data_IF_299039132919
#
_entry.id   IF_299039132919
#
_cell.length_a   1.000
_cell.length_b   1.000
_cell.length_c   1.000
_cell.angle_alpha   90.00
_cell.angle_beta   90.00
_cell.angle_gamma   90.00
#
_symmetry.space_group_name_H-M   'P 1'
#
loop_
_entity.id
_entity.type
_entity.pdbx_description
1 polymer ?
#
# COMPACT_ATOMS: atom_id res chain seq x y z
N UNK A 1 -38.14 -22.81 -1.46
CA UNK A 1 -38.60 -21.07 -1.62
C UNK A 1 -37.44 -20.76 -2.64
N UNK A 2 -37.81 -20.19 -3.39
CA UNK A 2 -37.47 -19.70 -4.52
C UNK A 2 -36.89 -18.03 -4.06
N UNK A 3 -35.61 -18.15 -3.77
CA UNK A 3 -35.42 -16.70 -3.69
C UNK A 3 -35.07 -15.70 -4.71
N UNK A 4 -36.11 -14.70 -4.98
CA UNK A 4 -36.13 -13.65 -6.10
C UNK A 4 -34.83 -12.96 -6.29
N UNK A 5 -33.92 -12.99 -6.97
CA UNK A 5 -33.09 -11.68 -7.15
C UNK A 5 -33.98 -10.96 -7.63
N UNK A 6 -33.97 -9.57 -7.03
CA UNK A 6 -34.23 -8.62 -7.24
C UNK A 6 -33.55 -7.73 -8.71
N UNK A 7 -34.31 -7.63 -9.65
CA UNK A 7 -33.68 -7.13 -10.77
C UNK A 7 -33.06 -5.83 -10.89
N UNK A 8 -31.35 -5.90 -10.65
CA UNK A 8 -30.97 -4.39 -10.75
C UNK A 8 -31.37 -3.45 -11.92
N UNK A 9 -31.86 -2.21 -11.30
CA UNK A 9 -32.70 -1.11 -12.26
C UNK A 9 -31.54 -0.77 -13.31
N UNK A 10 -32.35 -0.66 -15.02
CA UNK A 10 -31.58 -0.26 -16.04
C UNK A 10 -30.31 0.77 -15.66
N UNK A 11 -30.82 1.60 -14.55
CA UNK A 11 -29.67 2.63 -14.30
C UNK A 11 -27.98 2.13 -13.78
N UNK A 12 -28.04 0.92 -13.61
CA UNK A 12 -26.92 0.40 -13.07
C UNK A 12 -25.81 -0.30 -13.27
N UNK A 13 -26.07 -0.42 -14.42
CA UNK A 13 -25.34 -0.50 -15.74
C UNK A 13 -23.82 0.03 -16.14
N UNK A 14 -22.93 -0.52 -15.85
CA UNK A 14 -21.64 0.18 -16.22
C UNK A 14 -21.13 -0.29 -17.35
N UNK A 15 -20.35 -0.64 -18.77
CA UNK A 15 -19.62 -0.61 -19.98
C UNK A 15 -18.36 -0.37 -19.46
N UNK A 16 -17.94 0.90 -18.75
CA UNK A 16 -17.19 1.41 -19.14
C UNK A 16 -16.56 2.38 -17.79
N UNK A 17 -15.61 1.99 -16.72
CA UNK A 17 -15.25 2.53 -15.88
C UNK A 17 -14.18 2.99 -15.36
N UNK A 18 -13.70 3.89 -14.82
CA UNK A 18 -12.08 4.72 -14.71
C UNK A 18 -12.09 4.47 -13.08
N UNK A 19 -10.80 4.37 -12.59
CA UNK A 19 -10.51 3.96 -11.15
C UNK A 19 -9.12 5.52 -11.62
N UNK A 20 -9.54 6.59 -10.25
CA UNK A 20 -8.32 7.62 -10.43
C UNK A 20 -7.74 7.50 -9.28
N UNK A 21 -6.09 7.54 -9.42
CA UNK A 21 -5.09 7.09 -7.79
C UNK A 21 -3.78 8.08 -8.60
N UNK A 22 -3.99 9.22 -8.11
CA UNK A 22 -2.47 9.82 -8.13
C UNK A 22 -1.96 9.95 -7.26
N UNK A 23 -1.97 8.97 -6.70
CA UNK A 23 -1.02 9.36 -5.54
C UNK A 23 0.29 7.71 -4.78
N UNK A 24 0.75 8.34 -3.68
CA UNK A 24 1.66 7.40 -3.89
C UNK A 24 1.96 5.84 -4.19
N UNK A 25 2.93 4.81 -3.88
CA UNK A 25 2.59 3.53 -4.60
C UNK A 25 1.65 2.72 -3.33
N UNK A 26 1.71 3.04 -1.96
CA UNK A 26 0.63 2.45 -1.41
C UNK A 26 -0.35 2.99 -0.95
N UNK A 27 -0.85 4.23 -1.62
CA UNK A 27 -2.21 4.71 -1.74
C UNK A 27 -2.28 3.61 -3.29
N UNK A 28 -1.88 3.73 -4.11
CA UNK A 28 -2.45 3.08 -4.89
C UNK A 28 -2.92 1.39 -5.46
N UNK A 29 -1.77 0.81 -4.44
CA UNK A 29 -1.79 -0.44 -3.72
C UNK A 29 -3.69 -0.76 -3.22
N UNK A 30 -3.81 0.29 -2.09
CA UNK A 30 -4.55 -0.24 -1.53
C UNK A 30 -5.91 0.40 -1.77
N UNK A 31 -6.01 0.53 -3.30
CA UNK A 31 -6.96 0.99 -4.54
C UNK A 31 -7.39 -0.60 -4.73
N UNK A 32 -6.83 -1.57 -4.92
CA UNK A 32 -6.91 -2.87 -5.44
C UNK A 32 -8.10 -3.16 -5.10
N UNK A 33 -8.62 -3.40 -3.45
CA UNK A 33 -9.91 -3.87 -3.11
C UNK A 33 -11.13 -3.02 -4.03
N UNK A 34 -11.16 -1.89 -4.09
CA UNK A 34 -11.88 -1.21 -5.15
C UNK A 34 -11.80 -1.70 -6.66
N UNK A 35 -11.24 -1.93 -6.89
CA UNK A 35 -10.96 -1.97 -8.44
C UNK A 35 -11.80 -3.84 -8.22
N UNK A 36 -11.47 -4.47 -7.40
CA UNK A 36 -11.93 -5.75 -7.68
C UNK A 36 -13.45 -5.98 -7.06
N UNK A 37 -13.93 -5.33 -6.38
CA UNK A 37 -15.27 -4.89 -6.22
C UNK A 37 -16.48 -4.24 -7.14
N UNK A 38 -15.53 -3.67 -7.98
CA UNK A 38 -15.64 -3.45 -9.04
C UNK A 38 -15.95 -4.43 -10.58
N UNK A 39 -15.03 -4.76 -10.15
CA UNK A 39 -14.88 -6.04 -11.47
C UNK A 39 -15.77 -7.41 -10.83
N UNK A 40 -16.10 -7.41 -9.95
CA UNK A 40 -17.21 -8.35 -9.25
C UNK A 40 -18.53 -8.27 -9.98
N UNK A 41 -18.96 -6.73 -9.49
CA UNK A 41 -20.16 -5.91 -10.06
C UNK A 41 -20.34 -5.74 -11.26
N UNK A 42 -19.79 -6.01 -11.96
CA UNK A 42 -19.82 -5.57 -13.27
C UNK A 42 -18.34 -6.38 -14.06
N UNK A 43 -18.72 -7.95 -14.24
CA UNK A 43 -17.55 -8.49 -14.75
C UNK A 43 -17.32 -8.42 -16.15
N UNK A 44 -18.14 -8.00 -17.23
CA UNK A 44 -18.17 -7.34 -18.73
C UNK A 44 -17.61 -5.86 -18.54
N UNK A 45 -17.35 -5.12 -17.54
CA UNK A 45 -16.97 -3.50 -17.63
C UNK A 45 -15.96 -3.46 -18.41
N UNK A 46 -15.32 -2.61 -18.75
CA UNK A 46 -13.51 -2.30 -19.04
C UNK A 46 -13.52 -1.55 -17.92
N UNK A 47 -12.45 -2.10 -16.93
CA UNK A 47 -12.28 -1.28 -16.19
C UNK A 47 -10.76 -0.58 -16.18
N UNK A 48 -10.48 1.02 -16.41
CA UNK A 48 -8.83 1.34 -16.82
C UNK A 48 -8.47 2.25 -15.38
N UNK A 49 -7.40 2.24 -14.91
CA UNK A 49 -6.88 2.82 -13.75
C UNK A 49 -5.92 3.72 -14.12
N UNK A 50 -6.34 4.87 -13.92
CA UNK A 50 -5.46 6.36 -13.84
C UNK A 50 -4.61 6.48 -12.79
N UNK A 51 -3.19 7.10 -13.17
CA UNK A 51 -1.94 7.18 -11.95
C UNK A 51 -0.99 7.63 -12.49
N UNK A 52 0.00 8.05 -11.79
CA UNK A 52 1.51 8.61 -11.92
C UNK A 52 2.00 7.01 -12.91
N UNK A 53 2.89 7.29 -13.53
CA UNK A 53 3.42 6.12 -14.39
C UNK A 53 4.50 5.42 -13.29
N UNK A 54 5.76 6.26 -12.51
CA UNK A 54 6.11 5.61 -11.69
C UNK A 54 5.39 4.85 -10.05
N UNK A 55 4.23 5.26 -9.97
CA UNK A 55 3.28 4.83 -9.24
C UNK A 55 2.46 3.46 -9.84
N UNK A 56 2.11 2.86 -10.83
CA UNK A 56 1.24 2.14 -11.27
C UNK A 56 1.66 0.68 -11.37
N UNK A 57 2.95 0.99 -11.81
CA UNK A 57 3.86 -0.30 -11.20
C UNK A 57 3.11 -1.68 -9.94
N UNK A 58 2.42 -0.50 -8.82
CA UNK A 58 1.93 -1.66 -8.08
C UNK A 58 0.42 -2.22 -8.64
N UNK A 59 -0.18 -2.12 -9.53
CA UNK A 59 -1.41 -3.02 -10.53
C UNK A 59 -0.66 -3.41 -11.79
N UNK A 60 0.58 -3.43 -12.11
CA UNK A 60 1.28 -4.08 -13.29
C UNK A 60 0.53 -5.81 -12.99
N UNK A 61 -0.22 -6.15 -14.29
CA UNK A 61 -0.99 -7.81 -13.98
C UNK A 61 -1.51 -7.92 -13.36
N UNK A 62 -2.51 -7.11 -12.77
CA UNK A 62 -3.88 -7.28 -11.98
C UNK A 62 -4.91 -7.39 -12.97
N UNK A 63 -5.50 -8.70 -12.59
CA UNK A 63 -6.56 -9.10 -13.31
C UNK A 63 -7.84 -8.40 -13.61
N UNK A 64 -8.08 -7.61 -12.84
CA UNK A 64 -9.49 -6.91 -12.82
C UNK A 64 -9.09 -6.15 -13.67
N UNK A 65 -7.76 -5.20 -14.26
CA UNK A 65 -7.77 -4.15 -14.55
C UNK A 65 -7.66 -4.77 -16.54
N UNK A 66 -7.97 -3.47 -17.29
CA UNK A 66 -7.79 -3.69 -18.43
C UNK A 66 -6.50 -2.42 -19.05
N UNK A 67 -6.72 -1.72 -18.65
CA UNK A 67 -5.27 -0.99 -19.21
C UNK A 67 -5.08 0.30 -17.82
N UNK A 68 -4.01 0.49 -17.87
CA UNK A 68 -3.12 1.44 -16.69
C UNK A 68 -2.72 2.51 -17.82
N UNK A 69 -3.34 3.41 -17.18
CA UNK A 69 -3.45 4.83 -17.84
C UNK A 69 -2.48 6.20 -17.12
N UNK A 70 -1.77 6.43 -17.60
CA UNK A 70 -0.44 7.28 -16.94
C UNK A 70 -0.89 8.63 -17.37
N UNK A 71 -0.42 9.90 -16.27
CA UNK A 71 -1.15 10.91 -16.10
C UNK A 71 0.74 11.31 -16.67
N UNK A 72 0.45 12.35 -17.63
CA UNK A 72 1.84 12.96 -18.30
C UNK A 72 2.31 13.44 -16.72
N UNK A 73 4.07 13.30 -17.18
CA UNK A 73 5.37 14.05 -16.27
C UNK A 73 5.22 15.62 -16.48
N UNK A 74 5.64 16.44 -15.58
CA UNK A 74 5.24 18.02 -15.54
C UNK A 74 3.82 18.25 -15.80
N UNK A 75 3.35 19.53 -14.48
CA UNK A 75 2.40 19.76 -13.81
C UNK A 75 2.05 20.69 -14.78
N UNK A 76 2.19 21.04 -16.09
CA UNK A 76 1.82 22.28 -17.27
C UNK A 76 0.25 21.96 -17.59
N UNK A 77 -0.38 22.91 -17.79
CA UNK A 77 -2.04 22.82 -18.40
C UNK A 77 -1.54 22.22 -20.09
N UNK A 78 -0.84 22.67 -20.42
CA UNK A 78 -0.68 21.84 -21.70
C UNK A 78 -0.01 20.11 -21.63
N UNK A 79 0.09 19.49 -20.56
CA UNK A 79 0.57 18.59 -20.62
C UNK A 79 -0.54 17.56 -20.53
N UNK A 80 -1.34 18.04 -19.44
CA UNK A 80 -2.82 17.46 -19.11
C UNK A 80 -3.98 17.38 -20.18
N UNK A 81 -4.01 18.42 -21.09
CA UNK A 81 -4.67 18.81 -22.26
C UNK A 81 -5.12 17.46 -23.29
N UNK A 82 -4.12 17.39 -23.48
CA UNK A 82 -4.16 15.86 -24.76
C UNK A 82 -4.70 14.68 -23.91
N UNK A 83 -4.50 14.44 -22.37
CA UNK A 83 -5.16 13.54 -21.76
C UNK A 83 -6.49 13.55 -21.70
N UNK A 84 -6.62 15.03 -20.94
CA UNK A 84 -8.47 15.60 -20.85
C UNK A 84 -9.15 15.08 -22.26
N UNK A 85 -8.24 15.45 -23.29
CA UNK A 85 -9.27 15.37 -24.82
C UNK A 85 -9.28 13.71 -24.73
N UNK A 86 -8.35 12.52 -24.38
CA UNK A 86 -8.80 11.55 -24.23
C UNK A 86 -9.70 10.78 -23.46
N UNK A 87 -9.54 11.09 -22.72
CA UNK A 87 -10.50 11.15 -21.37
C UNK A 87 -11.91 11.46 -21.76
N UNK A 88 -12.41 12.44 -22.39
CA UNK A 88 -13.61 12.97 -22.63
C UNK A 88 -14.63 11.94 -22.79
N UNK A 89 -15.66 12.04 -21.98
CA UNK A 89 -17.06 11.40 -22.03
C UNK A 89 -16.45 10.10 -22.25
N UNK A 90 -15.23 9.56 -22.02
CA UNK A 90 -15.28 7.97 -22.60
C UNK A 90 -16.03 7.15 -21.53
N UNK A 91 -16.12 7.13 -20.37
CA UNK A 91 -16.52 6.42 -19.02
C UNK A 91 -17.54 6.74 -18.85
N UNK A 92 -19.10 5.85 -18.30
CA UNK A 92 -19.76 6.00 -17.77
C UNK A 92 -19.70 6.00 -16.19
N UNK A 93 -18.64 5.62 -15.55
CA UNK A 93 -18.72 5.51 -13.92
C UNK A 93 -16.93 6.08 -13.88
N UNK A 94 -16.69 7.39 -13.31
CA UNK A 94 -15.45 7.38 -12.60
C UNK A 94 -15.34 7.13 -10.93
N UNK A 95 -15.21 6.10 -10.55
CA UNK A 95 -14.13 6.41 -8.58
C UNK A 95 -13.07 6.69 -8.62
N UNK A 96 -13.44 8.40 -7.67
CA UNK A 96 -12.18 8.95 -7.71
C UNK A 96 -11.57 8.62 -6.26
N UNK A 97 -10.08 7.80 -6.69
CA UNK A 97 -10.06 6.94 -5.05
C UNK A 97 -9.30 8.09 -4.24
N UNK A 98 -9.55 9.63 -4.20
CA UNK A 98 -8.74 10.31 -3.89
C UNK A 98 -9.05 12.02 -3.79
N UNK A 99 -8.93 12.64 -2.85
CA UNK A 99 -9.52 13.81 -2.53
C UNK A 99 -8.63 15.50 -3.68
N UNK A 100 -7.78 14.87 -4.19
CA UNK A 100 -6.74 15.73 -5.09
C UNK A 100 -7.77 16.73 -5.69
N UNK A 101 -7.99 17.92 -6.14
CA UNK A 101 -8.42 18.97 -7.57
C UNK A 101 -8.11 18.02 -8.78
N UNK A 102 -6.69 18.07 -9.49
CA UNK A 102 -6.58 16.95 -10.19
C UNK A 102 -6.97 15.96 -10.98
N UNK A 103 -7.30 15.18 -9.47
CA UNK A 103 -8.21 13.92 -9.71
C UNK A 103 -9.48 14.10 -10.46
N UNK A 104 -10.00 15.40 -9.55
CA UNK A 104 -11.64 15.36 -9.85
C UNK A 104 -11.77 16.02 -10.89
N UNK A 105 -10.82 17.18 -11.70
CA UNK A 105 -10.78 17.41 -12.67
C UNK A 105 -10.65 16.05 -14.15
N UNK A 106 -10.05 15.35 -13.75
CA UNK A 106 -9.56 13.90 -14.71
C UNK A 106 -11.28 13.34 -14.82
N UNK A 107 -11.51 13.12 -13.51
CA UNK A 107 -13.22 11.93 -13.08
C UNK A 107 -14.19 13.22 -13.81
N UNK A 108 -14.42 14.61 -13.73
CA UNK A 108 -15.60 15.53 -14.71
C UNK A 108 -15.17 15.34 -16.18
N UNK A 109 -13.98 15.40 -16.55
CA UNK A 109 -13.51 15.18 -18.07
C UNK A 109 -13.94 13.68 -18.35
N UNK A 110 -13.73 12.57 -17.65
CA UNK A 110 -14.17 11.28 -17.92
C UNK A 110 -14.99 10.57 -17.92
N UNK A 111 -15.91 10.90 -16.99
CA UNK A 111 -16.78 10.53 -16.97
C UNK A 111 -18.72 11.35 -16.49
N UNK A 112 -20.03 10.73 -17.09
CA UNK A 112 -20.78 11.73 -16.32
C UNK A 112 -21.50 11.26 -15.08
N UNK A 113 -21.37 10.10 -14.48
CA UNK A 113 -21.62 9.22 -13.30
C UNK A 113 -20.42 9.53 -12.28
N UNK A 114 -19.88 10.02 -11.11
CA UNK A 114 -18.88 10.29 -10.31
C UNK A 114 -19.07 9.52 -9.08
N UNK A 115 -18.43 9.11 -8.21
CA UNK A 115 -18.19 8.96 -7.20
C UNK A 115 -16.52 9.26 -6.92
N UNK A 116 -17.08 9.99 -5.79
CA UNK A 116 -15.10 10.66 -4.72
C UNK A 116 -14.99 10.72 -3.50
N UNK A 117 -14.18 10.99 -3.41
CA UNK A 117 -13.28 11.46 -1.99
C UNK A 117 -13.58 12.73 -1.82
N UNK A 118 -13.95 13.20 -1.05
CA UNK A 118 -13.45 14.81 -0.45
C UNK A 118 -13.66 15.09 0.92
N UNK A 119 -13.13 16.43 0.97
CA UNK A 119 -12.53 17.03 2.43
C UNK A 119 -13.50 17.70 3.27
N UNK A 120 -13.56 18.27 4.28
CA UNK A 120 -14.66 19.33 5.06
C UNK A 120 -14.23 20.72 4.60
N UNK A 121 -13.35 20.58 3.95
CA UNK A 121 -12.66 22.14 4.12
C UNK A 121 -13.62 22.98 2.94
N UNK A 122 -13.60 24.07 3.61
CA UNK A 122 -14.73 25.19 2.58
C UNK A 122 -14.66 25.19 0.48
N UNK A 123 -12.77 25.19 0.34
CA UNK A 123 -12.19 24.54 -0.84
C UNK A 123 -13.42 23.59 -1.73
N UNK A 124 -12.91 22.40 -0.85
CA UNK A 124 -14.17 21.41 -1.47
C UNK A 124 -14.93 21.48 -2.07
N UNK A 125 -16.43 22.73 -2.31
CA UNK A 125 -17.39 23.03 -2.70
C UNK A 125 -17.62 22.67 -3.65
N UNK A 126 -16.95 23.04 -5.10
CA UNK A 126 -17.17 22.68 -6.16
C UNK A 126 -17.17 21.29 -6.57
N UNK A 127 -15.80 20.23 -5.62
CA UNK A 127 -16.03 18.94 -5.90
C UNK A 127 -17.37 18.22 -5.85
N UNK A 128 -18.18 19.19 -4.36
CA UNK A 128 -19.02 18.11 -3.81
C UNK A 128 -20.23 18.38 -5.05
N UNK A 129 -19.63 19.41 -5.80
CA UNK A 129 -20.97 19.75 -6.50
C UNK A 129 -20.95 18.99 -8.20
N UNK A 130 -19.66 18.44 -8.51
CA UNK A 130 -20.05 17.38 -9.55
C UNK A 130 -19.82 16.26 -9.37
N UNK A 131 -20.26 15.79 -7.92
CA UNK A 131 -20.53 14.20 -7.89
C UNK A 131 -21.64 13.96 -7.16
N UNK A 132 -22.20 12.50 -7.62
CA UNK A 132 -22.98 12.16 -7.55
C UNK A 132 -23.03 11.41 -6.08
N UNK A 133 -22.04 10.74 -5.93
CA UNK A 133 -21.57 10.32 -4.61
C UNK A 133 -20.45 10.66 -4.18
N UNK A 134 -20.39 11.19 -3.37
CA UNK A 134 -19.70 11.45 -1.88
C UNK A 134 -19.36 10.92 -1.37
N UNK A 135 -18.07 10.31 -0.84
CA UNK A 135 -17.21 9.75 0.74
C UNK A 135 -16.36 10.44 1.09
N UNK A 136 -16.97 11.09 2.20
CA UNK A 136 -16.00 11.51 3.07
C UNK A 136 -14.64 11.06 3.63
N UNK A 137 -13.85 11.92 3.81
CA UNK A 137 -12.35 11.28 4.17
C UNK A 137 -12.66 11.38 6.01
N UNK A 138 -12.37 10.35 6.79
CA UNK A 138 -12.08 10.18 8.13
C UNK A 138 -11.04 9.69 8.24
N UNK A 139 -9.98 9.95 8.79
CA UNK A 139 -8.79 9.17 9.17
C UNK A 139 -8.90 8.88 10.30
N UNK A 140 -9.70 9.84 11.60
CA UNK A 140 -9.54 8.79 12.72
C UNK A 140 -10.72 7.63 12.80
N UNK A 141 -11.53 7.77 12.12
CA UNK A 141 -12.80 6.53 12.20
C UNK A 141 -12.46 5.51 11.03
N UNK A 142 -11.62 5.66 10.74
CA UNK A 142 -11.81 4.40 9.30
C UNK A 142 -10.58 4.39 8.50
N UNK A 143 -10.41 2.70 7.91
CA UNK A 143 -9.21 2.80 7.45
C UNK A 143 -9.11 3.43 5.64
N UNK A 144 -8.37 3.53 5.45
CA UNK A 144 -8.00 4.53 3.99
C UNK A 144 -8.96 2.95 2.72
N UNK A 145 -8.48 1.91 3.01
CA UNK A 145 -9.40 0.40 2.20
C UNK A 145 -10.97 0.47 2.22
N UNK A 146 -11.62 0.92 3.43
CA UNK A 146 -12.81 0.77 3.79
C UNK A 146 -13.57 2.16 3.08
N UNK A 147 -12.97 3.63 3.38
CA UNK A 147 -13.05 5.16 2.68
C UNK A 147 -13.04 4.63 0.83
N UNK A 148 -12.19 3.99 0.46
CA UNK A 148 -12.18 4.13 -1.20
C UNK A 148 -13.10 2.94 -1.74
N UNK A 149 -13.84 2.03 -1.29
CA UNK A 149 -14.77 0.74 -1.06
C UNK A 149 -16.43 1.78 -0.68
N UNK A 150 -16.26 2.29 0.31
CA UNK A 150 -17.57 3.33 -0.16
C UNK A 150 -17.82 4.11 -1.25
N UNK A 151 -16.94 4.21 -1.97
CA UNK A 151 -17.27 4.91 -3.83
C UNK A 151 -18.14 4.12 -4.32
N UNK A 152 -18.59 2.49 -3.88
CA UNK A 152 -19.24 1.94 -4.72
C UNK A 152 -20.64 1.77 -3.91
N UNK A 153 -20.58 2.51 -2.57
CA UNK A 153 -21.78 2.15 -1.90
C UNK A 153 -23.65 2.22 -2.94
N UNK A 154 -23.31 3.09 -3.25
CA UNK A 154 -24.20 3.46 -4.35
C UNK A 154 -24.96 1.99 -4.82
N UNK A 155 -23.83 1.13 -5.16
CA UNK A 155 -24.31 0.14 -6.24
C UNK A 155 -23.93 -1.49 -5.88
N UNK A 156 -23.05 -1.33 -4.49
CA UNK A 156 -22.15 -2.45 -4.14
C UNK A 156 -22.14 -2.69 -2.78
N UNK A 157 -22.69 -3.66 -1.95
CA UNK A 157 -22.58 -3.80 -0.58
C UNK A 157 -21.21 -4.42 -0.15
N UNK A 158 -20.29 -3.84 -0.35
CA UNK A 158 -18.78 -4.89 0.00
C UNK A 158 -18.84 -5.22 1.35
N UNK A 159 -18.90 -6.74 1.45
CA UNK A 159 -18.68 -7.59 2.91
C UNK A 159 -16.99 -7.58 3.50
N UNK A 160 -16.00 -7.48 2.47
CA UNK A 160 -14.72 -7.99 2.87
C UNK A 160 -13.69 -6.81 1.58
N UNK A 161 -12.86 -7.08 2.32
CA UNK A 161 -11.43 -6.47 1.05
C UNK A 161 -10.22 -7.20 1.22
N UNK A 162 -9.77 -7.56 0.10
CA UNK A 162 -8.81 -7.68 -0.21
C UNK A 162 -7.48 -7.42 -1.15
N UNK A 163 -5.99 -7.17 -0.80
CA UNK A 163 -5.68 -6.31 -1.63
C UNK A 163 -4.93 -7.79 -2.41
N UNK A 164 -4.90 -6.90 -4.03
CA UNK A 164 -4.34 -7.93 -5.13
C UNK A 164 -2.92 -7.10 -5.35
N UNK A 165 -1.75 -7.85 -4.98
CA UNK A 165 -0.41 -7.70 -5.33
C UNK A 165 -0.47 -7.89 -6.57
N UNK A 166 0.85 -6.42 -7.35
CA UNK A 166 1.38 -6.61 -8.67
C UNK A 166 1.45 -8.18 -9.16
N UNK A 167 1.50 -8.61 -10.66
CA UNK A 167 1.47 -10.41 -11.29
C UNK A 167 2.68 -10.79 -10.59
N UNK A 168 3.17 -11.76 -10.32
CA UNK A 168 4.55 -12.24 -9.98
C UNK A 168 5.36 -12.49 -11.69
N UNK A 169 6.78 -12.32 -11.67
CA UNK A 169 7.73 -12.04 -12.68
C UNK A 169 9.07 -12.75 -11.96
N UNK A 170 9.52 -13.22 -13.36
CA UNK A 170 10.71 -13.95 -12.31
C UNK A 170 11.74 -12.90 -11.95
N UNK A 171 12.11 -13.49 -10.87
CA UNK A 171 13.49 -12.75 -10.53
C UNK A 171 14.99 -12.81 -11.06
N UNK A 172 15.83 -11.34 -11.30
CA UNK A 172 17.22 -11.14 -12.35
C UNK A 172 18.02 -12.59 -11.40
N UNK A 173 18.36 -13.56 -13.05
CA UNK A 173 19.51 -14.69 -12.64
C UNK A 173 19.84 -14.42 -11.17
N UNK A 174 21.32 -13.34 -11.45
CA UNK A 174 21.93 -12.58 -10.28
C UNK A 174 21.54 -12.46 -9.09
N UNK A 175 19.82 -12.51 -8.84
CA UNK A 175 19.11 -12.57 -7.49
C UNK A 175 18.93 -13.91 -7.15
N UNK A 176 17.80 -14.68 -8.29
CA UNK A 176 17.34 -15.90 -7.77
C UNK A 176 18.08 -16.92 -7.41
N UNK A 177 19.75 -16.76 -7.98
CA UNK A 177 20.52 -18.18 -7.56
C UNK A 177 21.54 -17.15 -6.32
N UNK A 178 20.88 -16.67 -5.68
CA UNK A 178 21.37 -16.07 -4.69
C UNK A 178 20.84 -16.48 -3.26
N UNK A 179 19.63 -16.61 -3.60
CA UNK A 179 18.49 -16.97 -2.92
C UNK A 179 18.52 -18.55 -1.77
N UNK A 180 18.84 -18.39 -0.99
CA UNK A 180 18.75 -19.55 0.00
C UNK A 180 17.72 -20.02 0.76
N UNK A 181 16.61 -20.29 0.54
CA UNK A 181 15.64 -20.35 1.72
C UNK A 181 15.36 -21.58 2.94
N UNK A 182 14.85 -20.83 3.98
CA UNK A 182 14.36 -19.85 4.05
C UNK A 182 14.67 -18.70 4.42
N UNK A 183 14.74 -17.50 3.96
CA UNK A 183 14.65 -16.23 4.00
C UNK A 183 13.58 -15.27 4.54
N UNK A 184 14.59 -14.04 5.13
CA UNK A 184 13.59 -13.03 5.61
C UNK A 184 14.11 -11.65 4.53
N UNK A 185 12.78 -10.85 3.94
CA UNK A 185 13.29 -10.01 3.59
C UNK A 185 13.01 -8.43 4.57
N UNK A 186 13.75 -7.54 4.22
CA UNK A 186 14.04 -5.99 5.11
C UNK A 186 14.13 -5.06 3.91
N UNK A 187 12.95 -4.46 4.64
CA UNK A 187 13.09 -2.70 3.81
C UNK A 187 13.32 -1.62 4.92
N UNK A 188 14.83 -1.34 4.98
CA UNK A 188 15.44 -0.38 5.82
C UNK A 188 14.98 1.05 5.60
N UNK A 189 15.53 1.20 4.10
CA UNK A 189 14.68 2.56 3.48
C UNK A 189 12.89 3.07 3.65
N UNK A 190 13.03 3.87 4.40
CA UNK A 190 11.39 4.91 3.64
C UNK A 190 12.49 6.58 3.17
N UNK A 191 11.30 6.77 2.27
CA UNK A 191 11.30 8.12 1.68
C UNK A 191 11.50 9.36 2.46
N UNK A 192 10.66 9.45 3.77
CA UNK A 192 10.84 10.90 4.77
C UNK A 192 12.12 10.00 6.14
N UNK A 193 13.09 10.91 6.91
CA UNK A 193 13.73 10.42 7.69
C UNK A 193 12.97 10.24 8.75
N UNK A 194 11.70 10.51 9.19
CA UNK A 194 10.89 10.20 10.51
C UNK A 194 9.95 8.96 10.83
N UNK A 195 10.53 8.30 9.66
CA UNK A 195 9.82 6.88 9.01
C UNK A 195 11.47 5.71 9.04
N UNK A 196 12.13 6.45 9.24
CA UNK A 196 13.51 5.42 9.71
C UNK A 196 13.65 4.88 11.45
N UNK A 197 13.65 3.28 11.44
CA UNK A 197 14.64 2.95 12.22
C UNK A 197 16.14 2.88 12.21
N UNK A 198 16.78 2.97 13.20
CA UNK A 198 18.06 3.45 13.88
C UNK A 198 19.29 2.03 13.00
N UNK A 199 19.78 2.55 11.86
CA UNK A 199 21.09 1.11 11.63
C UNK A 199 21.71 0.55 12.92
N UNK A 200 21.77 0.89 13.85
CA UNK A 200 22.32 -0.50 14.85
C UNK A 200 21.24 -0.99 14.80
N UNK A 201 20.14 -0.49 15.08
CA UNK A 201 18.95 -1.61 15.31
C UNK A 201 18.86 -2.62 14.00
N UNK A 202 18.97 -1.90 12.57
CA UNK A 202 18.40 -2.58 11.52
C UNK A 202 19.48 -3.79 11.55
N UNK A 203 20.98 -3.32 11.99
CA UNK A 203 22.12 -4.69 12.17
C UNK A 203 21.86 -5.30 13.35
N UNK A 204 21.38 -4.99 14.57
CA UNK A 204 20.98 -6.23 15.49
C UNK A 204 19.85 -7.38 15.07
N UNK A 205 18.80 -6.81 14.48
CA UNK A 205 17.95 -7.38 13.60
C UNK A 205 18.33 -8.45 12.30
N UNK A 206 19.28 -8.11 11.47
CA UNK A 206 20.02 -9.06 10.76
C UNK A 206 20.72 -10.14 11.50
N UNK A 207 21.69 -9.67 12.54
CA UNK A 207 22.11 -11.03 13.12
C UNK A 207 21.60 -12.06 13.76
N UNK A 208 20.63 -11.21 14.49
CA UNK A 208 19.45 -11.80 15.28
C UNK A 208 18.62 -13.40 14.15
N UNK A 209 18.47 -12.52 13.08
CA UNK A 209 17.60 -13.43 11.72
C UNK A 209 18.59 -14.47 11.50
N UNK A 210 20.24 -14.28 11.34
CA UNK A 210 20.75 -15.53 10.98
C UNK A 210 20.95 -16.22 11.75
N UNK A 211 21.46 -15.48 13.08
CA UNK A 211 21.86 -16.86 14.44
C UNK A 211 20.61 -17.77 14.29
N UNK A 212 19.23 -17.31 13.56
CA UNK A 212 17.76 -18.14 13.56
C UNK A 212 18.35 -19.00 11.93
N UNK A 213 18.88 -18.92 11.43
CA UNK A 213 19.56 -19.53 9.99
C UNK A 213 19.01 -18.98 9.14
N UNK A 214 18.10 -18.22 9.17
CA UNK A 214 17.30 -17.32 7.84
C UNK A 214 18.24 -16.38 7.29
N UNK A 215 18.61 -16.62 5.95
CA UNK A 215 19.40 -16.12 4.98
C UNK A 215 18.30 -14.17 4.96
N UNK A 216 19.14 -13.41 4.57
CA UNK A 216 18.41 -11.97 4.51
C UNK A 216 18.88 -11.08 3.43
N UNK A 217 17.37 -10.57 2.65
CA UNK A 217 18.03 -10.19 1.63
C UNK A 217 17.08 -8.87 1.82
N UNK A 218 17.79 -7.74 1.83
CA UNK A 218 17.75 -6.12 1.66
C UNK A 218 17.04 -5.48 0.47
N UNK A 219 15.88 -4.66 0.73
CA UNK A 219 15.26 -4.38 -0.45
C UNK A 219 15.30 -2.29 -0.01
N UNK A 220 15.34 -1.92 -1.60
CA UNK A 220 15.39 -0.23 -1.46
C UNK A 220 14.98 0.19 -2.99
N UNK A 221 15.07 1.51 -2.84
CA UNK A 221 14.49 1.91 -4.65
C UNK A 221 15.93 2.17 -5.10
N UNK A 222 16.38 2.34 -6.32
CA UNK A 222 17.55 2.68 -6.72
C UNK A 222 18.02 4.16 -6.72
N UNK A 223 17.73 5.08 -5.58
CA UNK A 223 17.92 5.89 -5.18
C UNK A 223 19.34 5.88 -4.20
N UNK A 224 20.64 6.70 -4.37
CA UNK A 224 21.79 6.53 -4.21
C UNK A 224 21.51 6.44 -2.14
N UNK A 225 20.70 7.40 -1.51
CA UNK A 225 20.06 7.40 -0.12
C UNK A 225 20.14 5.81 0.25
N UNK A 226 19.05 4.99 -0.69
CA UNK A 226 18.72 3.47 -0.24
C UNK A 226 19.76 3.04 -0.28
N UNK A 227 20.56 2.83 -1.38
CA UNK A 227 21.45 1.78 -1.51
C UNK A 227 22.76 2.31 -0.49
N UNK A 228 22.91 3.27 -0.10
CA UNK A 228 24.10 3.77 1.10
C UNK A 228 23.24 3.27 2.28
N UNK A 229 21.83 3.03 2.98
CA UNK A 229 21.55 2.85 3.96
C UNK A 229 21.66 0.90 4.20
N UNK A 230 21.60 0.56 3.00
CA UNK A 230 21.29 -1.06 2.60
C UNK A 230 22.83 -1.46 2.93
N UNK A 231 24.11 -1.03 1.94
CA UNK A 231 25.05 -1.41 2.37
C UNK A 231 25.49 -1.00 3.65
N UNK A 232 25.17 0.26 4.25
CA UNK A 232 25.79 0.37 5.64
C UNK A 232 24.65 -0.90 6.76
N UNK A 233 23.54 -1.07 6.35
CA UNK A 233 23.41 -2.58 7.01
C UNK A 233 24.35 -3.87 6.75
N UNK A 234 24.19 -3.90 5.47
CA UNK A 234 24.70 -4.99 5.29
C UNK A 234 26.36 -5.67 5.63
N UNK A 235 27.20 -4.07 5.74
CA UNK A 235 28.62 -4.16 5.72
C UNK A 235 28.81 -4.76 7.35
N UNK A 236 29.78 -5.94 7.16
CA UNK A 236 30.78 -6.64 7.70
C UNK A 236 29.45 -8.11 8.11
N UNK A 237 28.58 -8.02 7.09
CA UNK A 237 28.26 -9.73 7.04
C UNK A 237 28.66 -10.63 5.88
N UNK A 238 28.01 -11.66 5.70
CA UNK A 238 28.86 -12.67 4.54
C UNK A 238 27.75 -12.20 3.43
N UNK A 239 28.13 -12.09 2.54
CA UNK A 239 27.36 -11.44 1.54
C UNK A 239 26.58 -12.48 1.10
N UNK A 240 26.61 -13.68 1.29
CA UNK A 240 26.06 -14.87 0.91
C UNK A 240 24.96 -14.74 1.67
N UNK A 241 25.22 -14.47 3.01
CA UNK A 241 23.76 -14.58 3.96
C UNK A 241 23.12 -13.26 4.12
N UNK A 242 23.50 -12.02 3.66
CA UNK A 242 22.71 -10.83 3.71
C UNK A 242 23.00 -10.44 1.96
N UNK A 243 21.82 -10.62 1.42
CA UNK A 243 22.20 -10.21 -0.03
C UNK A 243 21.24 -8.59 -0.35
N UNK A 244 22.23 -8.38 -1.20
CA UNK A 244 21.81 -6.76 -1.27
C UNK A 244 20.55 -7.11 -2.83
N UNK A 245 19.30 -6.39 -2.18
CA UNK A 245 18.57 -6.57 -3.49
C UNK A 245 18.07 -5.11 -4.04
N UNK A 246 18.49 -4.05 -3.26
CA UNK A 246 18.32 -2.86 -3.20
C UNK A 246 18.69 -2.01 -4.95
N UNK A 247 17.20 -1.56 -5.27
CA UNK A 247 17.38 -0.93 -6.92
C UNK A 247 17.83 -1.99 -8.09
N UNK A 248 17.86 -2.97 -7.71
CA UNK A 248 17.73 -4.73 -8.61
C UNK A 248 16.81 -4.97 -9.23
N UNK A 249 15.54 -4.58 -8.58
CA UNK A 249 13.96 -5.45 -9.12
C UNK A 249 13.28 -4.15 -8.57
N UNK A 250 12.22 -4.84 -9.81
CA UNK A 250 10.68 -3.88 -10.18
C UNK A 250 10.13 -4.11 -9.04
N UNK A 251 8.71 -3.92 -9.31
CA UNK A 251 7.56 -4.21 -8.13
C UNK A 251 6.96 -5.65 -8.28
N UNK A 252 6.96 -6.05 -9.54
CA UNK A 252 6.36 -7.37 -9.50
C UNK A 252 7.46 -8.42 -9.31
N UNK A 253 8.79 -8.40 -9.42
CA UNK A 253 10.00 -9.25 -9.03
C UNK A 253 9.63 -8.91 -7.32
N UNK A 254 9.70 -7.68 -6.90
CA UNK A 254 9.75 -7.68 -5.65
C UNK A 254 8.25 -8.29 -4.70
N UNK A 255 7.57 -8.39 -5.48
CA UNK A 255 6.41 -9.30 -5.33
C UNK A 255 6.70 -10.65 -5.42
N UNK A 256 7.30 -10.87 -6.20
CA UNK A 256 8.10 -12.55 -6.11
C UNK A 256 8.81 -12.98 -5.45
N UNK A 257 9.93 -11.61 -4.88
CA UNK A 257 10.46 -12.01 -3.51
C UNK A 257 9.96 -12.22 -2.41
N UNK A 258 8.99 -11.06 -2.38
CA UNK A 258 7.89 -11.43 -1.12
C UNK A 258 7.25 -12.72 -0.70
N UNK A 259 6.70 -13.36 -1.92
CA UNK A 259 5.71 -14.43 -2.05
C UNK A 259 6.60 -15.76 -1.47
N UNK A 260 7.82 -15.74 -1.85
CA UNK A 260 9.08 -16.71 -1.09
C UNK A 260 9.93 -16.42 -0.04
N UNK A 261 9.47 -15.72 0.73
CA UNK A 261 10.25 -15.01 2.02
C UNK A 261 9.59 -15.88 3.08
N UNK A 262 9.83 -16.21 4.27
CA UNK A 262 9.45 -16.70 5.59
C UNK A 262 8.80 -15.25 5.68
N UNK A 263 9.40 -14.04 6.26
CA UNK A 263 8.44 -13.20 7.04
C UNK A 263 9.41 -12.12 6.25
N UNK A 264 8.38 -10.77 6.42
CA UNK A 264 8.60 -9.36 5.85
C UNK A 264 8.83 -8.82 7.41
N UNK A 265 10.18 -7.52 7.12
CA UNK A 265 9.99 -6.74 8.55
C UNK A 265 10.62 -5.43 7.77
N UNK A 266 9.95 -4.15 8.14
CA UNK A 266 10.06 -3.02 7.66
C UNK A 266 9.00 -1.99 8.37
N UNK A 267 9.38 -0.67 7.87
CA UNK A 267 8.66 0.77 8.06
C UNK A 267 7.38 0.88 8.05
N UNK A 268 6.58 1.83 7.59
CA UNK A 268 5.73 2.42 7.21
C UNK A 268 5.72 2.49 5.84
N UNK A 269 5.92 2.04 4.79
CA UNK A 269 6.22 2.06 3.59
C UNK A 269 5.80 1.45 2.70
N UNK A 270 5.70 1.51 1.31
CA UNK A 270 4.85 0.91 0.17
C UNK A 270 5.11 -0.13 0.03
N UNK A 271 6.23 -1.06 0.61
CA UNK A 271 6.80 -2.55 0.02
C UNK A 271 6.01 -2.96 1.57
N UNK A 272 6.17 -2.95 2.69
CA UNK A 272 4.86 -2.91 4.01
C UNK A 272 4.12 -3.08 3.40
N UNK A 273 2.99 -2.69 2.74
CA UNK A 273 1.81 -2.90 2.04
C UNK A 273 1.56 -4.08 1.14
N UNK A 274 2.63 -4.03 0.24
CA UNK A 274 3.18 -4.93 -0.57
C UNK A 274 3.14 -6.54 -0.35
N UNK A 275 3.85 -6.58 0.71
CA UNK A 275 3.93 -7.61 1.90
C UNK A 275 2.71 -7.96 2.34
N UNK A 276 1.96 -7.30 2.78
CA UNK A 276 0.19 -7.54 3.31
C UNK A 276 -0.16 -8.29 2.50
N UNK A 277 -0.24 -7.35 1.25
CA UNK A 277 -0.48 -8.10 -0.35
C UNK A 277 -0.45 -9.00 -0.52
N UNK A 278 0.73 -9.72 -0.45
CA UNK A 278 1.40 -11.16 -0.60
C UNK A 278 0.81 -11.99 0.03
N UNK A 279 0.12 -11.72 1.46
CA UNK A 279 -0.19 -12.74 2.03
C UNK A 279 0.79 -13.17 2.90
N UNK A 280 2.14 -12.67 3.36
CA UNK A 280 2.98 -13.43 3.64
C UNK A 280 3.10 -13.03 5.68
N UNK A 281 3.92 -13.24 6.15
CA UNK A 281 4.04 -12.42 8.06
C UNK A 281 5.20 -11.66 7.67
N UNK A 282 3.99 -10.62 7.94
CA UNK A 282 4.67 -9.11 8.23
C UNK A 282 4.55 -8.51 9.82
N UNK A 283 6.40 -7.91 10.25
CA UNK A 283 6.51 -7.17 10.98
C UNK A 283 6.22 -5.75 10.50
N UNK A 284 5.79 -5.16 10.98
CA UNK A 284 5.59 -3.70 10.43
C UNK A 284 6.05 -2.59 11.70
N UNK A 285 6.93 -1.50 11.58
CA UNK A 285 7.57 -0.87 12.62
C UNK A 285 6.71 0.55 12.46
N UNK A 286 6.03 0.92 13.54
CA UNK A 286 4.89 2.42 13.44
C UNK A 286 5.66 3.15 14.24
N UNK A 287 5.81 4.78 13.69
CA UNK A 287 6.26 5.81 14.53
C UNK A 287 4.90 6.17 14.66
N UNK A 288 5.07 7.26 14.31
CA UNK A 288 4.34 8.63 14.06
C UNK A 288 2.79 8.85 13.83
N UNK A 289 2.95 7.43 12.66
CA UNK A 289 1.38 7.95 11.77
C UNK A 289 0.42 6.87 12.38
N UNK A 290 -0.50 7.14 12.25
CA UNK A 290 -1.42 6.24 13.15
C UNK A 290 -2.18 5.00 11.92
N UNK A 291 -1.63 3.44 12.67
CA UNK A 291 -1.82 2.19 11.56
C UNK A 291 -3.55 2.48 11.60
N UNK A 292 -4.26 2.63 12.36
CA UNK A 292 -6.07 2.82 12.03
C UNK A 292 -6.10 2.75 10.99
N UNK A 293 -5.48 4.38 10.47
CA UNK A 293 -6.04 4.75 8.99
C UNK A 293 -5.27 4.15 7.63
N UNK A 294 -3.80 3.76 8.10
CA UNK A 294 -3.03 3.63 7.16
C UNK A 294 -1.91 2.25 7.35
N UNK A 295 -2.45 1.56 8.22
CA UNK A 295 -1.40 0.28 8.48
C UNK A 295 -1.91 -0.66 7.23
N UNK A 296 -0.94 -1.97 7.38
CA UNK A 296 -0.82 -2.61 6.39
C UNK A 296 -2.13 -3.48 6.23
N UNK A 297 -2.94 -3.56 5.19
CA UNK A 297 -4.32 -4.35 5.02
C UNK A 297 -4.20 -5.80 5.25
N UNK A 298 -4.47 -6.37 6.15
CA UNK A 298 -4.67 -7.85 5.81
C UNK A 298 -5.28 -8.44 5.26
N UNK A 299 -5.29 -9.28 5.07
CA UNK A 299 -6.34 -10.38 4.22
C UNK A 299 -7.53 -10.57 5.17
N UNK A 300 -8.56 -9.85 4.97
CA UNK A 300 -9.72 -10.00 6.05
C UNK A 300 -11.12 -10.35 4.99
N UNK A 301 -12.10 -11.11 5.20
CA UNK A 301 -13.56 -11.53 5.32
C UNK A 301 -14.01 -10.72 5.02
N UNK A 302 -14.15 -9.21 6.49
CA UNK A 302 -14.93 -8.25 6.93
C UNK A 302 -14.20 -6.88 6.30
N UNK A 303 -15.34 -5.76 6.98
CA UNK A 303 -14.91 -4.40 6.40
C UNK A 303 -14.26 -3.77 8.14
N UNK A 304 -14.07 -4.68 9.14
CA UNK A 304 -13.56 -3.91 10.17
C UNK A 304 -12.12 -3.80 10.14
N UNK A 305 -12.30 -2.30 10.85
CA UNK A 305 -10.94 -1.46 11.07
C UNK A 305 -9.95 -2.69 11.86
N UNK A 306 -8.74 -3.01 11.12
CA UNK A 306 -7.77 -4.01 11.89
C UNK A 306 -7.45 -3.51 13.06
N UNK A 307 -7.13 -2.13 13.19
CA UNK A 307 -6.22 -1.69 14.05
C UNK A 307 -6.66 -0.60 14.94
N UNK A 308 -6.50 -0.29 16.33
CA UNK A 308 -6.92 0.55 16.89
C UNK A 308 -5.21 1.68 16.75
N UNK A 309 -5.71 3.27 17.11
CA UNK A 309 -5.11 3.93 16.91
C UNK A 309 -3.59 4.20 17.67
N UNK A 310 -3.29 3.48 18.83
CA UNK A 310 -2.35 2.87 19.46
C UNK A 310 -2.41 1.81 20.70
N UNK A 311 -1.23 0.79 20.11
CA UNK A 311 -0.93 -0.53 20.88
C UNK A 311 0.24 -0.70 20.90
N UNK A 312 0.92 -1.26 21.65
CA UNK A 312 2.23 -1.57 21.33
C UNK A 312 2.49 -3.02 20.66
N UNK A 313 1.84 -3.43 20.77
CA UNK A 313 1.69 -4.63 19.50
C UNK A 313 0.25 -4.71 19.18
N UNK A 314 -0.32 -5.03 17.96
CA UNK A 314 -1.62 -5.26 17.38
C UNK A 314 -0.83 -6.52 16.39
N UNK A 315 -1.93 -7.52 16.15
CA UNK A 315 -2.45 -8.64 15.15
C UNK A 315 -3.39 -8.69 14.20
N UNK A 316 -3.29 -8.39 13.33
CA UNK A 316 -4.24 -8.62 11.95
C UNK A 316 -3.94 -9.55 11.21
N UNK A 317 -4.47 -10.73 11.04
CA UNK A 317 -4.10 -11.95 10.07
C UNK A 317 -2.54 -12.00 10.27
N UNK A 318 -2.20 -12.25 9.13
CA UNK A 318 -0.25 -12.42 9.05
C UNK A 318 0.45 -10.94 9.63
N UNK A 319 -0.08 -9.93 9.75
CA UNK A 319 0.59 -8.97 9.70
C UNK A 319 0.67 -8.23 11.21
N UNK A 320 1.66 -8.32 11.93
CA UNK A 320 2.15 -7.78 13.34
C UNK A 320 2.75 -5.93 12.87
N UNK A 321 1.92 -5.31 14.12
CA UNK A 321 1.95 -3.85 13.84
C UNK A 321 2.84 -3.39 14.91
N UNK A 322 3.90 -2.94 15.07
CA UNK A 322 4.88 -2.31 16.52
C UNK A 322 4.79 -1.07 16.44
N UNK A 323 4.34 -0.62 17.69
CA UNK A 323 4.53 0.58 17.24
C UNK A 323 5.10 1.68 18.69
N UNK A 324 6.06 2.60 18.91
CA UNK A 324 7.01 3.34 19.90
C UNK A 324 5.73 3.12 21.16
N UNK A 325 6.60 3.44 22.25
CA UNK A 325 6.68 3.74 23.70
C UNK A 325 6.10 5.33 23.99
N UNK A 326 6.14 6.40 23.32
CA UNK A 326 5.92 7.80 24.04
C UNK A 326 4.36 8.06 23.32
N UNK A 327 3.95 8.67 24.87
CA UNK A 327 2.36 8.94 24.85
C UNK A 327 2.09 9.76 23.83
N UNK A 328 2.79 9.95 22.78
CA UNK A 328 2.03 10.90 21.99
C UNK A 328 2.09 9.86 20.66
N UNK A 329 2.40 8.84 20.85
CA UNK A 329 1.90 7.81 19.33
C UNK A 329 0.26 7.83 19.39
N UNK A 330 0.13 7.42 18.44
CA UNK A 330 0.31 8.38 16.85
C UNK A 330 0.61 9.75 17.38
N UNK A 331 1.37 10.42 16.52
CA UNK A 331 1.12 12.02 16.48
C UNK A 331 0.46 12.62 15.00
N UNK A 332 0.94 11.85 14.30
CA UNK A 332 0.32 12.00 12.70
C UNK A 332 1.27 13.15 12.10
N UNK A 333 2.05 13.56 12.68
CA UNK A 333 3.38 14.55 11.87
C UNK A 333 4.28 14.58 11.44
N UNK A 334 5.13 15.06 10.66
CA UNK A 334 6.66 14.59 10.08
C UNK A 334 7.76 15.02 11.20
N UNK A 335 7.32 13.44 11.91
CA UNK A 335 8.72 13.24 12.85
C UNK A 335 8.13 14.41 13.91
N UNK A 336 9.36 14.39 15.08
CA UNK A 336 9.60 15.26 16.48
C UNK A 336 9.69 16.68 16.01
N UNK A 337 10.32 17.56 15.37
CA UNK A 337 9.58 18.64 14.89
C UNK A 337 9.47 19.04 13.43
N UNK A 338 8.30 18.06 13.37
CA UNK A 338 7.00 18.25 11.98
C UNK A 338 7.98 18.52 10.71
N UNK A 339 8.91 17.92 10.16
CA UNK A 339 9.50 17.86 8.91
C UNK A 339 10.02 16.91 8.71
N UNK A 340 10.23 16.78 7.89
CA UNK A 340 10.41 15.62 6.41
C UNK A 340 11.80 14.68 6.82
N UNK A 341 12.54 15.84 7.20
CA UNK A 341 14.17 15.22 7.56
C UNK A 341 14.46 15.10 9.40
N UNK A 342 13.44 15.51 9.76
CA UNK A 342 13.62 15.15 11.66
C UNK A 342 13.13 13.75 11.68
N UNK A 343 13.97 13.44 12.88
CA UNK A 343 13.76 12.08 13.27
C UNK A 343 12.66 11.54 14.07
N UNK A 344 12.20 10.75 14.59
CA UNK A 344 11.15 10.12 15.22
C UNK A 344 11.39 9.21 16.52
N UNK A 345 11.50 10.23 17.62
CA UNK A 345 11.90 9.40 19.40
C UNK A 345 10.95 8.14 19.23
N UNK A 346 9.92 8.17 18.85
CA UNK A 346 9.12 7.02 19.33
C UNK A 346 10.05 5.02 18.21
N UNK A 347 10.70 6.03 16.64
CA UNK A 347 11.24 4.78 16.12
C UNK A 347 12.30 4.34 16.93
N UNK A 348 13.36 5.92 17.38
CA UNK A 348 14.43 5.77 17.89
C UNK A 348 14.58 4.96 19.10
N UNK A 349 13.72 4.75 19.59
CA UNK A 349 13.75 4.14 21.18
C UNK A 349 13.30 2.67 20.78
N UNK A 350 12.80 1.90 19.63
CA UNK A 350 11.81 0.52 19.90
C UNK A 350 13.23 0.18 19.27
N UNK A 351 13.46 -0.46 20.54
CA UNK A 351 14.32 -1.19 20.97
C UNK A 351 14.09 -3.05 19.76
N UNK A 352 15.51 -3.26 19.07
CA UNK A 352 15.69 -4.60 18.49
C UNK A 352 15.01 -5.49 19.43
N UNK A 353 14.98 -6.17 20.14
CA UNK A 353 14.39 -7.38 20.78
C UNK A 353 13.18 -6.82 20.69
N UNK A 354 12.33 -6.29 20.90
CA UNK A 354 10.79 -5.93 20.80
C UNK A 354 10.61 -6.78 19.39
N UNK A 355 11.61 -6.47 18.31
CA UNK A 355 10.87 -6.67 17.05
C UNK A 355 11.54 -8.45 17.05
N UNK A 356 12.63 -8.94 17.33
CA UNK A 356 13.07 -9.87 17.43
C UNK A 356 12.23 -10.53 18.01
N UNK A 357 11.85 -10.17 19.22
CA UNK A 357 10.60 -11.27 19.97
C UNK A 357 8.98 -11.48 18.97
N UNK A 358 8.79 -10.52 18.16
CA UNK A 358 7.77 -10.83 17.41
C UNK A 358 7.65 -11.92 16.69
N UNK A 359 9.14 -11.49 15.79
CA UNK A 359 9.63 -12.37 14.83
C UNK A 359 9.88 -13.80 14.96
N UNK A 360 10.73 -14.05 16.54
CA UNK A 360 10.23 -15.26 17.44
C UNK A 360 8.90 -15.73 16.96
N UNK A 361 8.36 -15.03 17.41
CA UNK A 361 6.65 -15.73 18.03
C UNK A 361 6.17 -16.31 16.60
N UNK A 362 6.51 -15.73 15.43
CA UNK A 362 5.98 -15.55 13.90
C UNK A 362 6.74 -16.94 13.53
N UNK A 363 8.22 -16.65 13.53
CA UNK A 363 8.69 -18.58 13.17
C UNK A 363 8.47 -19.72 13.91
N UNK A 364 8.21 -19.18 15.27
CA UNK A 364 7.73 -20.60 16.06
C UNK A 364 6.59 -21.49 16.31
N UNK A 365 5.53 -19.50 15.49
CA UNK A 365 3.86 -20.50 15.34
C UNK A 365 3.70 -21.34 14.19
N UNK A 366 4.88 -20.96 13.29
CA UNK A 366 4.84 -21.49 12.15
C UNK A 366 5.64 -22.87 12.08
N UNK A 367 5.76 -23.64 12.75
CA UNK A 367 6.74 -24.44 13.22
C UNK A 367 5.75 -26.03 14.48
N UNK A 368 4.41 -25.25 14.58
CA UNK A 368 4.02 -25.83 14.89
C UNK A 368 1.97 -25.86 14.43
N UNK A 369 1.99 -25.69 13.15
CA UNK A 369 0.81 -26.02 12.32
C UNK A 369 1.58 -26.59 11.40
#
# INVERSE_FOLDING_TARGET
MSGASSPAARGDRFDRIIVICTRQLGDVLLTTPLIHAARERWPEATIDVLGFGGTLGMLRGNPDINALIEVPAGSGWWASRRLIARLWRRYDLALIAQYSDRAHLYGFAAARRRAGQVTDDAQAGWKRALLEHRVRMNNDQSHSVIQKLRLLAPWVEARGARLVAPAATPLPPEIASTLEPPYAVLQAPAAVAYKLWPLPHWRALVAALLERGLQVVLTGAPSAGDQALVEAVRSGFDARRVVDAAGRLDLNQVATLLRGAALYVGGDTSITHLAAACEIPVVALYGPINPRYFGPWPPSPTLEVPYVAHALVQRAGSVSVLQGTPACVPCDRAGCEDRNDSASVCLQTMAPARVVAEVDRILDGGRAA
#
